data_IF_290703724904
#
_entry.id   IF_290703724904
#
_cell.length_a   1.000
_cell.length_b   1.000
_cell.length_c   1.000
_cell.angle_alpha   90.00
_cell.angle_beta   90.00
_cell.angle_gamma   90.00
#
_symmetry.space_group_name_H-M   'P 1'
#
loop_
_entity.id
_entity.type
_entity.pdbx_description
1 polymer ?
#
# COMPACT_ATOMS: atom_id res chain seq x y z
N UNK A 1 -4.75 -33.34 4.05
CA UNK A 1 -3.64 -32.24 4.38
C UNK A 1 -2.83 -31.35 3.14
N UNK A 2 -3.86 -30.44 2.46
CA UNK A 2 -3.91 -30.41 1.28
C UNK A 2 -4.36 -28.75 1.59
N UNK A 3 -3.81 -27.86 1.98
CA UNK A 3 -3.73 -26.42 2.74
C UNK A 3 -2.58 -25.90 2.53
N UNK A 4 -2.16 -24.80 2.00
CA UNK A 4 -1.05 -24.15 1.65
C UNK A 4 -0.23 -24.31 0.60
N UNK A 5 -0.85 -24.45 -0.85
CA UNK A 5 0.32 -24.09 -1.98
C UNK A 5 -0.60 -23.59 -2.73
N UNK A 6 -2.00 -22.86 -3.05
CA UNK A 6 -2.72 -21.83 -3.60
C UNK A 6 -2.69 -20.33 -3.29
N UNK A 7 -2.17 -20.41 -2.02
CA UNK A 7 -2.01 -19.00 -1.31
C UNK A 7 -0.53 -18.66 -2.03
N UNK A 8 0.74 -19.20 -1.71
CA UNK A 8 1.79 -18.34 -2.25
C UNK A 8 2.04 -18.73 -4.03
N UNK A 9 1.48 -19.26 -4.91
CA UNK A 9 1.21 -19.26 -5.81
C UNK A 9 1.25 -17.86 -6.69
N UNK A 10 -0.18 -17.26 -5.71
CA UNK A 10 -0.27 -15.67 -5.77
C UNK A 10 0.79 -14.46 -5.48
N UNK A 11 1.53 -14.96 -4.75
CA UNK A 11 2.25 -13.81 -4.44
C UNK A 11 3.66 -13.71 -5.79
N UNK A 12 3.20 -14.66 -6.71
CA UNK A 12 4.64 -14.74 -7.95
C UNK A 12 3.82 -14.21 -9.02
N UNK A 13 2.37 -14.12 -9.07
CA UNK A 13 1.80 -13.86 -10.40
C UNK A 13 2.10 -12.14 -10.41
N UNK A 14 2.01 -11.63 -9.26
CA UNK A 14 1.68 -10.41 -9.13
C UNK A 14 3.52 -9.78 -9.70
N UNK A 15 4.68 -10.40 -9.83
CA UNK A 15 5.36 -9.35 -10.08
C UNK A 15 5.71 -9.76 -11.63
N UNK A 16 5.02 -10.31 -12.41
CA UNK A 16 5.08 -10.14 -13.92
C UNK A 16 3.72 -8.95 -14.23
N UNK A 17 3.84 -8.07 -13.37
CA UNK A 17 3.21 -6.93 -14.16
C UNK A 17 3.85 -5.64 -14.87
N UNK A 18 3.39 -5.12 -15.84
CA UNK A 18 4.46 -4.56 -16.61
C UNK A 18 5.06 -3.70 -15.76
N UNK A 19 4.48 -3.15 -14.37
CA UNK A 19 4.83 -2.13 -13.84
C UNK A 19 6.24 -2.77 -13.06
N UNK A 20 6.50 -3.68 -12.50
CA UNK A 20 7.72 -4.44 -11.81
C UNK A 20 8.49 -4.69 -13.17
N UNK A 21 8.47 -5.25 -14.04
CA UNK A 21 9.31 -5.50 -15.25
C UNK A 21 10.10 -3.72 -15.62
N UNK A 22 9.14 -2.66 -16.06
CA UNK A 22 9.57 -1.83 -16.35
C UNK A 22 10.60 -1.10 -15.30
N UNK A 23 9.63 -0.81 -14.14
CA UNK A 23 10.91 -0.31 -12.84
C UNK A 23 12.48 -1.18 -12.67
N UNK A 24 11.89 -2.44 -13.03
CA UNK A 24 13.63 -2.86 -13.32
C UNK A 24 14.45 -2.80 -14.58
N UNK A 25 13.60 -2.48 -15.41
CA UNK A 25 14.22 -2.37 -16.88
C UNK A 25 15.08 -0.70 -16.44
N UNK A 26 14.34 -0.23 -15.79
CA UNK A 26 15.12 1.70 -15.19
C UNK A 26 15.58 1.23 -13.88
N UNK A 27 15.99 0.42 -13.06
CA UNK A 27 17.20 0.00 -12.19
C UNK A 27 17.98 -0.27 -12.83
N UNK A 28 18.34 -1.26 -14.02
CA UNK A 28 19.59 -1.77 -14.77
C UNK A 28 20.06 -0.82 -15.70
N UNK A 29 19.44 0.25 -15.82
CA UNK A 29 19.45 0.97 -17.38
C UNK A 29 20.83 1.45 -17.61
N UNK A 30 20.97 2.24 -16.40
CA UNK A 30 23.00 2.78 -15.85
C UNK A 30 23.75 1.49 -16.45
N UNK A 31 23.48 0.60 -15.66
CA UNK A 31 24.35 -0.57 -16.22
C UNK A 31 24.67 -0.78 -17.22
N UNK A 32 23.64 -1.33 -17.83
CA UNK A 32 23.35 -1.82 -19.57
C UNK A 32 24.43 -0.53 -20.47
N UNK A 33 23.63 0.72 -20.25
CA UNK A 33 24.22 1.68 -21.02
C UNK A 33 25.96 2.00 -20.82
N UNK A 34 26.40 1.35 -19.98
CA UNK A 34 28.05 1.19 -19.60
C UNK A 34 28.56 -0.01 -20.06
N UNK A 35 27.66 -0.65 -20.24
CA UNK A 35 28.19 -2.51 -20.09
C UNK A 35 28.21 -3.43 -21.70
N UNK A 36 26.85 -2.55 -22.27
CA UNK A 36 26.65 -2.94 -23.61
C UNK A 36 27.51 -1.80 -24.45
N UNK A 37 28.46 -2.42 -25.10
CA UNK A 37 29.43 -1.59 -25.70
C UNK A 37 28.83 -1.18 -26.90
N UNK A 38 28.19 -1.52 -27.91
CA UNK A 38 27.28 -0.68 -28.65
C UNK A 38 26.66 0.73 -28.14
N UNK A 39 25.62 0.50 -26.95
CA UNK A 39 24.99 1.26 -26.68
C UNK A 39 26.04 2.33 -25.93
N UNK A 40 26.81 2.00 -25.37
CA UNK A 40 27.60 2.75 -24.60
C UNK A 40 28.48 3.68 -25.51
N UNK A 41 28.96 3.47 -27.05
CA UNK A 41 29.42 4.03 -28.04
C UNK A 41 28.33 5.23 -28.42
N UNK A 42 27.29 4.93 -28.25
CA UNK A 42 25.83 5.54 -28.97
C UNK A 42 25.27 6.77 -27.92
N UNK A 43 25.73 6.49 -26.94
CA UNK A 43 25.38 7.37 -25.85
C UNK A 43 26.36 8.15 -25.42
N UNK A 44 27.33 7.95 -25.30
CA UNK A 44 28.43 8.61 -24.52
C UNK A 44 29.91 8.87 -25.59
N UNK A 45 29.45 8.27 -27.24
CA UNK A 45 30.62 8.80 -27.82
C UNK A 45 31.37 7.10 -27.75
N UNK A 46 32.11 7.14 -29.34
CA UNK A 46 33.20 6.86 -29.43
C UNK A 46 34.58 6.94 -28.69
N UNK A 47 34.60 7.55 -28.35
CA UNK A 47 35.95 7.92 -27.65
C UNK A 47 35.83 7.47 -26.18
N UNK A 48 34.86 7.27 -25.67
CA UNK A 48 34.52 6.88 -24.06
C UNK A 48 34.94 4.86 -23.88
N UNK A 49 35.44 5.02 -22.47
CA UNK A 49 35.75 4.35 -22.06
C UNK A 49 34.69 3.44 -21.83
N UNK A 50 34.19 2.37 -21.93
CA UNK A 50 33.00 1.62 -21.50
C UNK A 50 33.33 0.93 -20.84
N UNK A 51 33.57 1.07 -19.35
CA UNK A 51 33.61 0.77 -18.05
C UNK A 51 33.08 1.18 -16.99
N UNK A 52 32.23 0.60 -15.76
CA UNK A 52 32.05 1.13 -14.74
C UNK A 52 33.06 1.78 -13.84
N UNK A 53 33.30 3.20 -13.53
CA UNK A 53 34.37 3.81 -12.81
C UNK A 53 34.16 3.07 -10.99
N UNK A 54 35.28 3.26 -10.18
CA UNK A 54 35.15 2.41 -8.94
C UNK A 54 34.30 3.33 -8.29
N UNK A 55 33.68 4.77 -8.78
CA UNK A 55 33.06 5.60 -7.80
C UNK A 55 31.30 5.28 -7.78
N UNK A 56 30.91 4.80 -9.22
CA UNK A 56 29.93 3.91 -9.83
C UNK A 56 29.32 2.66 -9.34
N UNK A 57 30.55 2.13 -9.29
CA UNK A 57 30.45 0.43 -8.70
C UNK A 57 30.19 1.09 -7.11
N UNK A 58 31.01 1.58 -6.19
CA UNK A 58 30.63 1.52 -4.74
C UNK A 58 28.94 2.43 -4.72
N UNK A 59 28.38 3.49 -5.72
CA UNK A 59 26.99 3.60 -5.72
C UNK A 59 26.06 2.55 -5.84
N UNK A 60 26.68 1.79 -6.62
CA UNK A 60 25.64 0.61 -7.20
C UNK A 60 25.81 -0.58 -5.88
N UNK A 61 26.81 -1.25 -5.33
CA UNK A 61 26.72 -1.75 -3.81
C UNK A 61 26.09 -1.17 -3.07
N UNK A 62 26.42 -0.16 -2.53
CA UNK A 62 25.70 0.99 -1.70
C UNK A 62 24.27 0.81 -1.60
N UNK A 63 23.64 1.17 -2.76
CA UNK A 63 22.11 1.12 -2.84
C UNK A 63 21.45 -0.70 -3.36
N UNK A 64 22.27 -1.17 -3.65
CA UNK A 64 22.44 -2.75 -3.52
C UNK A 64 21.97 -3.03 -1.65
N UNK A 65 23.04 -2.55 -0.74
CA UNK A 65 22.88 -2.97 0.70
C UNK A 65 21.40 -2.39 0.71
N UNK A 66 20.91 -1.00 0.70
CA UNK A 66 19.66 -0.18 0.80
C UNK A 66 18.98 -1.01 0.55
N UNK A 67 18.73 -1.37 -0.85
CA UNK A 67 17.77 -2.36 -1.28
C UNK A 67 17.73 -3.64 -0.26
N UNK A 68 18.69 -4.77 -0.16
CA UNK A 68 18.63 -5.39 0.82
C UNK A 68 18.10 -5.60 2.39
N UNK A 69 18.76 -4.11 2.83
CA UNK A 69 18.35 -3.80 4.23
C UNK A 69 16.78 -3.33 4.81
N UNK A 70 16.58 -2.76 3.55
CA UNK A 70 14.92 -2.33 3.76
C UNK A 70 14.24 -2.97 3.70
N UNK A 71 14.17 -4.11 3.16
CA UNK A 71 13.28 -5.59 2.46
C UNK A 71 11.81 -4.67 2.29
N UNK A 72 11.65 -4.08 1.66
CA UNK A 72 10.61 -3.26 0.88
C UNK A 72 10.34 -2.95 -0.41
N UNK A 73 10.13 -4.11 -1.31
CA UNK A 73 10.38 -3.62 -2.80
C UNK A 73 9.62 -2.18 -3.54
N UNK A 74 8.96 -1.90 -3.40
CA UNK A 74 8.33 -0.83 -3.59
C UNK A 74 8.95 0.52 -3.61
N UNK A 75 9.64 0.90 -2.34
CA UNK A 75 10.81 1.57 -1.75
C UNK A 75 12.15 1.40 -2.34
N UNK A 76 12.24 0.06 -2.46
CA UNK A 76 13.73 -0.60 -3.41
C UNK A 76 13.65 0.49 -4.70
N UNK A 77 12.58 0.38 -5.14
CA UNK A 77 12.46 1.10 -6.68
C UNK A 77 12.55 2.30 -7.03
N UNK A 78 11.95 3.36 -5.52
CA UNK A 78 12.10 4.59 -6.15
C UNK A 78 13.56 4.98 -5.21
N UNK A 79 13.97 4.48 -4.35
CA UNK A 79 15.43 4.61 -4.14
C UNK A 79 16.81 4.70 -5.25
N UNK A 80 16.98 2.84 -6.24
CA UNK A 80 16.86 2.69 -7.54
C UNK A 80 16.79 4.12 -8.42
N UNK A 81 15.87 4.34 -9.06
CA UNK A 81 15.31 5.69 -9.52
C UNK A 81 16.39 7.27 -9.14
N UNK A 82 16.59 7.38 -8.22
CA UNK A 82 17.13 8.49 -7.77
C UNK A 82 18.60 8.45 -7.99
N UNK A 83 19.20 6.72 -7.47
CA UNK A 83 20.61 6.80 -7.60
C UNK A 83 20.75 6.73 -9.26
N UNK A 84 20.26 5.61 -9.92
CA UNK A 84 20.39 6.17 -11.36
C UNK A 84 20.17 7.74 -12.29
N UNK A 85 19.59 8.04 -11.47
CA UNK A 85 19.66 9.14 -11.88
C UNK A 85 20.46 10.22 -11.25
N UNK A 86 21.03 10.16 -10.50
CA UNK A 86 22.71 11.03 -9.90
C UNK A 86 23.66 10.36 -10.23
N UNK A 87 23.33 9.18 -11.44
CA UNK A 87 24.85 8.34 -11.72
C UNK A 87 25.00 8.98 -13.16
N UNK A 88 23.49 8.91 -13.75
CA UNK A 88 23.73 9.65 -15.15
C UNK A 88 23.90 11.13 -15.20
N UNK A 89 23.07 11.97 -14.39
CA UNK A 89 23.51 13.08 -13.77
C UNK A 89 24.82 13.58 -13.50
N UNK A 90 26.29 12.56 -13.19
CA UNK A 90 27.28 12.99 -12.33
C UNK A 90 28.48 12.44 -14.10
N UNK A 91 27.29 11.99 -15.01
CA UNK A 91 28.36 11.74 -16.50
C UNK A 91 27.78 12.92 -17.57
N UNK A 92 26.57 13.64 -17.32
CA UNK A 92 25.82 14.41 -17.96
C UNK A 92 24.88 14.99 -17.67
N UNK A 93 24.65 15.94 -17.56
CA UNK A 93 23.13 16.39 -17.12
C UNK A 93 21.76 16.36 -17.95
N UNK A 94 22.21 15.74 -19.28
CA UNK A 94 21.45 16.12 -20.38
C UNK A 94 20.73 14.30 -19.90
N UNK A 95 21.46 13.36 -19.40
CA UNK A 95 21.27 12.06 -19.51
C UNK A 95 20.08 11.65 -18.15
N UNK A 96 20.61 12.66 -17.38
CA UNK A 96 20.19 12.71 -16.22
C UNK A 96 18.09 13.47 -16.04
N UNK A 97 18.38 14.28 -17.54
CA UNK A 97 16.93 14.82 -17.67
C UNK A 97 16.37 14.19 -18.30
N UNK A 98 17.07 13.16 -19.24
CA UNK A 98 16.02 12.25 -20.27
C UNK A 98 15.75 11.00 -19.58
N UNK A 99 16.48 10.58 -18.44
CA UNK A 99 16.17 9.27 -17.38
C UNK A 99 14.91 9.64 -16.73
N UNK A 100 14.93 10.98 -15.68
CA UNK A 100 14.11 11.15 -15.43
C UNK A 100 12.62 11.37 -16.06
N UNK A 101 12.66 11.86 -16.89
CA UNK A 101 11.50 12.41 -18.21
C UNK A 101 10.99 10.84 -18.07
N UNK A 102 11.77 9.76 -18.83
CA UNK A 102 11.22 8.34 -19.24
C UNK A 102 10.80 7.70 -17.19
N UNK A 103 11.90 7.69 -16.66
CA UNK A 103 10.95 7.44 -15.21
C UNK A 103 9.20 8.10 -14.43
N UNK A 104 9.50 9.17 -15.12
CA UNK A 104 8.38 10.06 -14.88
C UNK A 104 6.92 9.39 -15.74
N UNK A 105 7.38 9.51 -17.02
CA UNK A 105 6.67 8.38 -17.98
C UNK A 105 6.03 7.22 -17.44
N UNK A 106 6.95 6.51 -17.01
CA UNK A 106 6.79 5.17 -16.79
C UNK A 106 5.99 4.88 -15.42
N UNK A 107 6.20 5.99 -14.60
CA UNK A 107 5.46 6.29 -13.27
C UNK A 107 3.88 6.42 -13.41
N UNK A 108 3.33 7.43 -14.76
CA UNK A 108 2.33 7.79 -15.10
C UNK A 108 1.56 7.08 -16.14
N UNK A 109 1.84 6.14 -16.77
CA UNK A 109 1.02 5.10 -17.75
C UNK A 109 1.39 3.69 -16.81
N UNK A 110 2.33 3.11 -15.81
CA UNK A 110 1.92 2.53 -15.44
C UNK A 110 2.15 2.53 -14.02
N UNK A 111 0.92 2.46 -13.32
CA UNK A 111 1.10 3.38 -11.93
C UNK A 111 0.86 1.74 -10.97
N UNK A 112 1.23 1.78 -9.71
CA UNK A 112 1.68 0.61 -9.09
C UNK A 112 0.13 -0.34 -8.57
N UNK A 113 0.34 -1.30 -9.00
CA UNK A 113 -1.18 -2.33 -9.43
C UNK A 113 -1.73 -2.50 -7.83
N UNK A 114 -3.02 -2.11 -7.71
CA UNK A 114 -3.58 -2.34 -6.41
C UNK A 114 -3.77 -4.12 -5.99
N UNK A 115 -3.75 -4.47 -4.71
CA UNK A 115 -3.94 -5.26 -4.46
C UNK A 115 -5.51 -6.28 -5.02
N UNK A 116 -5.45 -7.75 -5.83
CA UNK A 116 -6.02 -8.26 -6.56
C UNK A 116 -6.43 -9.76 -5.57
N UNK A 117 -6.13 -9.50 -4.67
CA UNK A 117 -6.24 -10.75 -3.81
C UNK A 117 -7.85 -11.54 -3.08
N UNK A 118 -7.84 -12.07 -3.05
CA UNK A 118 -9.47 -12.44 -2.16
C UNK A 118 -9.37 -11.51 -1.07
N UNK A 119 -10.69 -11.33 -0.75
CA UNK A 119 -11.09 -9.98 0.01
C UNK A 119 -12.28 -9.78 0.28
N UNK A 120 -13.18 -9.65 1.53
CA UNK A 120 -14.59 -9.68 1.85
C UNK A 120 -14.99 -8.63 2.44
N UNK A 121 -14.36 -6.76 1.70
CA UNK A 121 -14.05 -5.68 1.93
C UNK A 121 -15.30 -5.11 1.16
N UNK A 122 -16.25 -4.54 1.50
CA UNK A 122 -17.07 -3.50 0.94
C UNK A 122 -16.59 -2.23 0.65
N UNK A 123 -16.26 -1.68 -0.69
CA UNK A 123 -15.88 -0.65 -0.99
C UNK A 123 -17.33 0.50 -1.65
N UNK A 124 -17.39 1.74 -0.62
CA UNK A 124 -17.58 2.55 -0.36
C UNK A 124 -17.63 3.60 -1.53
N UNK A 125 -18.60 3.67 -2.67
CA UNK A 125 -18.59 4.47 -4.14
C UNK A 125 -19.54 5.86 -4.00
N UNK A 126 -20.68 5.56 -3.23
CA UNK A 126 -21.52 6.34 -3.36
C UNK A 126 -21.25 7.58 -2.59
N UNK A 127 -22.05 8.80 -2.45
CA UNK A 127 -22.57 10.10 -2.08
C UNK A 127 -22.86 9.12 -0.36
N UNK A 128 -22.35 10.26 0.38
CA UNK A 128 -22.23 10.12 2.14
C UNK A 128 -22.20 8.02 2.36
N UNK A 129 -21.21 7.73 2.73
CA UNK A 129 -20.81 6.39 2.86
C UNK A 129 -21.21 6.30 4.58
N UNK A 130 -20.48 7.53 5.35
CA UNK A 130 -20.75 7.33 6.59
C UNK A 130 -22.48 7.38 7.29
N UNK A 131 -23.65 7.87 6.44
CA UNK A 131 -24.49 8.02 6.50
C UNK A 131 -25.48 6.08 6.55
N UNK A 132 -24.64 5.53 5.34
CA UNK A 132 -25.07 4.36 5.11
C UNK A 132 -24.67 3.60 6.58
N UNK A 133 -23.53 3.79 6.76
CA UNK A 133 -22.80 3.00 8.08
C UNK A 133 -23.51 3.28 9.21
N UNK A 134 -23.72 4.83 9.66
CA UNK A 134 -24.53 5.11 10.86
C UNK A 134 -25.89 4.46 10.52
N UNK A 135 -27.32 4.34 9.72
CA UNK A 135 -28.15 3.88 9.48
C UNK A 135 -28.35 2.30 10.04
N UNK A 136 -27.22 1.48 9.26
CA UNK A 136 -27.24 0.16 9.85
C UNK A 136 -26.20 -0.18 11.29
N UNK A 137 -27.20 0.29 12.75
CA UNK A 137 -26.50 -0.14 13.86
C UNK A 137 -26.32 -1.46 14.25
N UNK A 138 -27.33 -2.40 13.48
CA UNK A 138 -27.07 -4.50 13.54
C UNK A 138 -25.77 -4.62 13.52
N UNK A 139 -24.91 -4.00 12.41
CA UNK A 139 -23.62 -4.31 12.08
C UNK A 139 -22.39 -3.40 12.56
N UNK A 140 -21.74 -4.07 13.32
CA UNK A 140 -20.78 -3.66 13.08
C UNK A 140 -19.35 -3.66 12.08
N UNK A 141 -18.67 -1.73 11.83
CA UNK A 141 -18.01 -2.29 11.00
C UNK A 141 -16.65 -1.86 11.21
N UNK A 142 -15.79 -2.55 10.63
CA UNK A 142 -14.37 -1.88 10.62
C UNK A 142 -14.06 -1.08 9.30
N UNK A 143 -13.95 0.08 8.99
CA UNK A 143 -13.46 1.35 7.98
C UNK A 143 -12.08 1.11 7.73
N UNK A 144 -11.64 1.29 6.57
CA UNK A 144 -10.30 1.63 5.64
C UNK A 144 -10.74 3.23 5.44
N UNK A 145 -10.31 3.93 5.90
CA UNK A 145 -10.12 5.52 4.99
C UNK A 145 -8.62 5.69 4.61
N UNK A 146 -8.46 5.71 3.35
CA UNK A 146 -7.10 5.23 2.25
C UNK A 146 -7.59 6.55 1.54
N UNK A 147 -6.37 6.61 0.74
CA UNK A 147 -6.35 7.31 -0.69
C UNK A 147 -5.12 6.49 -1.61
N UNK A 148 -5.24 6.52 -3.02
CA UNK A 148 -4.75 5.87 -4.14
C UNK A 148 -3.20 6.36 -3.80
N UNK A 149 -3.07 7.72 -3.57
CA UNK A 149 -1.52 8.20 -3.67
C UNK A 149 -0.65 7.84 -2.77
N UNK A 150 -1.28 7.47 -1.12
CA UNK A 150 -0.45 7.01 -0.21
C UNK A 150 0.02 5.70 -0.18
N UNK A 151 1.31 5.57 -0.20
CA UNK A 151 2.20 4.10 -0.21
C UNK A 151 1.75 3.78 0.92
N UNK A 152 1.87 4.35 2.23
CA UNK A 152 1.30 3.10 3.27
C UNK A 152 -0.04 2.71 3.33
N UNK A 153 -0.86 2.44 2.61
CA UNK A 153 -2.44 2.68 2.48
C UNK A 153 -1.91 1.43 0.91
N UNK A 154 -1.09 1.02 0.47
CA UNK A 154 -0.79 -0.06 -0.09
C UNK A 154 -0.51 -0.95 0.30
N UNK A 155 0.67 -0.61 0.91
CA UNK A 155 1.13 -1.47 2.12
C UNK A 155 -0.04 -2.53 3.53
N UNK A 156 -1.00 -1.58 3.24
CA UNK A 156 -2.16 -1.74 4.73
C UNK A 156 -3.23 -3.18 3.89
N UNK A 157 -3.32 -2.61 2.44
CA UNK A 157 -4.15 -2.99 1.41
C UNK A 157 -4.37 -4.80 1.84
N UNK A 158 -3.04 -5.92 1.45
CA UNK A 158 -2.97 -6.83 1.37
C UNK A 158 -3.62 -7.72 3.09
N UNK A 159 -2.55 -7.11 4.01
CA UNK A 159 -3.19 -7.36 4.87
C UNK A 159 -4.59 -6.72 5.76
N UNK A 160 -4.87 -6.03 5.11
CA UNK A 160 -6.53 -5.64 5.74
C UNK A 160 -7.61 -6.51 4.77
N UNK A 161 -7.26 -6.94 3.58
CA UNK A 161 -7.86 -8.10 3.09
C UNK A 161 -7.22 -9.14 3.92
N UNK A 162 -6.59 -10.18 4.35
CA UNK A 162 -6.27 -10.75 4.79
C UNK A 162 -7.38 -10.84 6.45
N UNK A 163 -7.45 -9.73 6.98
CA UNK A 163 -8.04 -9.44 8.13
C UNK A 163 -9.68 -9.76 7.63
N UNK A 164 -10.06 -9.11 6.95
CA UNK A 164 -11.47 -9.29 6.24
C UNK A 164 -11.86 -10.80 6.33
N UNK A 165 -11.24 -11.36 5.73
CA UNK A 165 -11.55 -12.45 4.81
C UNK A 165 -11.44 -13.47 6.40
N UNK A 166 -10.79 -13.62 7.20
CA UNK A 166 -10.85 -14.25 8.54
C UNK A 166 -11.82 -14.19 9.37
N UNK A 167 -12.11 -12.71 9.96
CA UNK A 167 -13.28 -12.11 10.68
C UNK A 167 -14.63 -11.32 10.05
N UNK A 168 -14.77 -11.46 9.08
CA UNK A 168 -16.04 -11.42 8.40
C UNK A 168 -16.97 -12.04 8.68
N UNK A 169 -18.16 -11.73 9.15
CA UNK A 169 -19.31 -12.00 9.60
C UNK A 169 -20.32 -11.54 9.10
N UNK A 170 -22.14 -11.76 9.22
CA UNK A 170 -23.01 -10.95 8.44
C UNK A 170 -23.24 -9.77 9.41
N UNK A 171 -23.14 -10.05 10.87
CA UNK A 171 -22.78 -8.96 11.71
C UNK A 171 -21.60 -8.03 11.99
N UNK A 172 -20.74 -8.17 10.96
CA UNK A 172 -19.38 -7.49 11.40
C UNK A 172 -18.64 -7.75 10.16
N UNK A 173 -18.92 -6.27 9.96
CA UNK A 173 -18.39 -6.27 7.93
C UNK A 173 -17.00 -5.22 7.84
N UNK A 174 -16.54 -5.74 7.15
CA UNK A 174 -15.33 -4.69 6.64
C UNK A 174 -15.47 -3.82 5.11
N UNK A 175 -15.14 -2.44 5.63
CA UNK A 175 -15.18 -1.61 4.27
C UNK A 175 -14.14 -0.55 3.89
N UNK A 176 -14.37 -0.15 2.98
CA UNK A 176 -12.57 0.84 2.38
C UNK A 176 -13.29 1.93 1.59
N UNK A 177 -13.11 3.54 2.55
CA UNK A 177 -13.24 4.79 1.85
C UNK A 177 -12.43 5.24 1.01
N UNK A 178 -12.49 5.79 -0.12
CA UNK A 178 -11.27 6.80 -0.71
C UNK A 178 -11.60 8.10 0.01
N UNK A 179 -10.90 8.53 0.51
CA UNK A 179 -10.84 9.95 1.08
C UNK A 179 -10.00 10.90 0.07
N UNK A 180 -8.90 10.42 -0.92
CA UNK A 180 -8.64 10.82 -1.88
C UNK A 180 -9.54 11.44 -3.17
N UNK A 181 -10.68 10.67 -3.18
CA UNK A 181 -11.54 10.82 -4.02
C UNK A 181 -13.09 11.52 -3.36
N UNK A 182 -13.24 11.50 -1.70
CA UNK A 182 -14.24 11.78 -1.00
C UNK A 182 -13.68 12.58 -0.19
N UNK A 183 -13.38 13.75 -0.45
CA UNK A 183 -12.69 14.40 1.19
C UNK A 183 -13.57 14.80 1.83
N UNK A 184 -14.88 15.41 1.63
CA UNK A 184 -15.98 15.54 2.63
C UNK A 184 -16.01 14.70 3.90
N UNK A 185 -15.89 13.36 3.52
CA UNK A 185 -16.27 12.15 4.66
C UNK A 185 -14.76 12.69 5.16
N UNK A 186 -13.56 12.51 5.04
CA UNK A 186 -12.83 12.75 5.63
C UNK A 186 -12.93 13.76 6.88
N UNK A 187 -12.97 15.01 6.18
CA UNK A 187 -13.28 16.20 6.96
C UNK A 187 -14.04 15.98 8.23
N UNK A 188 -15.63 15.01 7.94
CA UNK A 188 -16.66 15.19 8.84
C UNK A 188 -16.23 14.28 10.15
N UNK A 189 -15.03 13.38 9.51
CA UNK A 189 -14.26 12.36 10.78
C UNK A 189 -12.78 13.49 11.30
N UNK A 190 -12.32 14.06 10.93
CA UNK A 190 -10.92 15.19 11.18
C UNK A 190 -9.53 14.48 10.99
N UNK A 191 -10.03 14.07 9.34
CA UNK A 191 -9.29 13.56 9.13
C UNK A 191 -8.27 14.01 8.32
N UNK A 192 -6.84 13.70 8.29
CA UNK A 192 -6.25 15.40 7.54
C UNK A 192 -5.76 14.26 6.23
N UNK A 193 -6.00 14.92 5.23
CA UNK A 193 -5.89 14.12 3.68
C UNK A 193 -4.50 15.28 3.09
N UNK A 194 -3.56 15.34 3.87
CA UNK A 194 -2.69 16.25 3.81
C UNK A 194 -1.31 15.06 3.66
N UNK A 195 -0.68 15.31 2.43
CA UNK A 195 0.32 14.30 2.06
C UNK A 195 1.51 14.11 3.13
N UNK A 196 1.65 15.18 4.01
CA UNK A 196 2.77 15.16 4.68
C UNK A 196 2.29 14.20 6.19
N UNK A 197 0.62 14.44 6.34
CA UNK A 197 0.29 14.27 7.71
C UNK A 197 0.52 12.51 7.53
N UNK A 198 0.37 11.76 8.71
CA UNK A 198 0.68 10.20 9.18
C UNK A 198 -0.44 9.69 9.75
N UNK A 199 -2.13 10.64 9.19
CA UNK A 199 -3.19 10.27 9.28
C UNK A 199 -4.06 8.77 8.04
N UNK A 200 -3.68 9.17 7.21
CA UNK A 200 -3.78 7.71 6.20
C UNK A 200 -2.51 6.76 6.24
N UNK A 201 -3.17 5.06 6.07
CA UNK A 201 -4.31 4.91 6.26
C UNK A 201 -5.12 5.51 7.74
N UNK A 202 -6.10 5.82 7.87
CA UNK A 202 -6.80 5.42 9.13
C UNK A 202 -7.49 4.39 9.21
N UNK A 203 -7.81 3.29 10.61
CA UNK A 203 -8.78 2.80 10.39
C UNK A 203 -9.70 2.88 11.63
N UNK A 204 -10.99 2.98 11.73
CA UNK A 204 -12.00 3.56 12.14
C UNK A 204 -12.66 2.55 12.91
N UNK A 205 -13.29 1.74 13.89
CA UNK A 205 -14.47 0.75 14.36
C UNK A 205 -15.59 1.44 14.96
N UNK A 206 -16.61 1.28 14.11
CA UNK A 206 -18.03 2.01 14.19
C UNK A 206 -18.83 0.53 15.04
N UNK A 207 -19.27 0.86 15.59
CA UNK A 207 -20.72 0.07 16.73
C UNK A 207 -21.37 0.89 17.04
N UNK A 208 -22.88 0.40 16.27
CA UNK A 208 -24.28 0.86 16.67
C UNK A 208 -24.34 2.40 16.10
N UNK A 209 -23.17 2.31 14.81
CA UNK A 209 -23.59 3.74 13.98
C UNK A 209 -22.40 4.89 14.64
N UNK A 210 -21.71 4.55 15.36
CA UNK A 210 -20.56 5.62 15.87
C UNK A 210 -19.28 4.96 16.39
N UNK A 211 -18.66 5.96 16.31
CA UNK A 211 -16.92 5.76 16.52
C UNK A 211 -16.87 5.13 17.65
N UNK A 212 -15.99 4.28 17.92
CA UNK A 212 -15.42 3.48 18.91
C UNK A 212 -14.14 3.43 19.27
N UNK A 213 -13.43 3.23 18.09
CA UNK A 213 -11.98 3.30 17.64
C UNK A 213 -11.39 3.69 16.74
N UNK A 214 -10.41 4.19 17.03
CA UNK A 214 -9.57 4.96 15.66
C UNK A 214 -8.08 4.38 15.88
N UNK A 215 -7.56 4.29 14.67
CA UNK A 215 -5.82 4.14 14.44
C UNK A 215 -5.62 4.70 13.32
N UNK A 216 -4.55 5.26 13.55
CA UNK A 216 -3.84 6.25 14.45
C UNK A 216 -4.68 7.02 15.42
N UNK A 217 -3.89 6.83 16.81
CA UNK A 217 -4.16 7.66 17.25
C UNK A 217 -4.29 9.52 17.54
N UNK A 218 -5.09 10.28 17.80
CA UNK A 218 -4.55 11.71 17.55
C UNK A 218 -3.85 12.08 18.77
N UNK A 219 -3.14 13.06 18.61
CA UNK A 219 -2.39 13.57 20.11
C UNK A 219 -3.07 14.59 20.48
N UNK A 220 -3.40 15.22 21.29
CA UNK A 220 -3.78 16.50 21.56
C UNK A 220 -3.79 17.58 20.86
N UNK A 221 -2.58 17.47 20.58
CA UNK A 221 -2.02 18.77 19.29
C UNK A 221 -2.12 18.85 18.09
N UNK A 222 -3.34 18.03 18.01
CA UNK A 222 -4.11 17.60 16.73
C UNK A 222 -3.55 16.91 15.55
N UNK A 223 -1.86 16.36 16.01
CA UNK A 223 -1.37 15.42 14.68
C UNK A 223 -1.26 13.94 15.55
N UNK A 224 -1.61 13.21 14.05
CA UNK A 224 -1.20 11.76 14.64
C UNK A 224 0.16 10.97 14.53
N UNK A 225 -0.34 10.40 15.83
CA UNK A 225 0.94 9.20 16.25
C UNK A 225 1.35 8.47 14.90
N UNK A 226 2.74 7.71 15.22
CA UNK A 226 3.22 6.81 13.80
C UNK A 226 2.47 5.41 14.73
N UNK A 227 1.68 5.05 13.38
CA UNK A 227 1.41 3.52 13.73
C UNK A 227 2.04 2.24 12.80
N UNK A 228 1.99 1.33 13.34
CA UNK A 228 2.79 0.31 12.54
C UNK A 228 1.66 -0.99 12.06
N UNK A 229 1.11 -0.92 10.77
CA UNK A 229 0.43 -1.58 10.25
C UNK A 229 0.61 -2.83 10.14
N UNK A 230 0.62 -3.89 11.04
CA UNK A 230 0.23 -5.55 10.95
C UNK A 230 -0.55 -6.39 11.48
N UNK A 231 -0.80 -7.25 10.90
CA UNK A 231 -1.82 -8.32 11.28
C UNK A 231 -1.95 -8.23 12.75
N UNK A 232 -1.22 -8.56 13.65
CA UNK A 232 -1.03 -8.88 14.65
C UNK A 232 -1.55 -7.33 15.54
N UNK A 233 -0.83 -6.40 15.29
CA UNK A 233 -1.27 -4.92 15.86
C UNK A 233 -2.55 -4.69 15.78
N UNK A 234 -3.08 -4.60 14.49
CA UNK A 234 -4.71 -4.47 13.83
C UNK A 234 -5.39 -5.15 15.03
N UNK A 235 -5.07 -6.68 14.81
CA UNK A 235 -5.99 -7.56 15.57
C UNK A 235 -5.37 -7.53 17.30
N UNK A 236 -4.84 -7.13 17.88
CA UNK A 236 -4.89 -6.84 19.03
C UNK A 236 -5.08 -5.51 19.78
N UNK A 237 -5.30 -4.32 19.05
CA UNK A 237 -5.35 -3.01 19.06
C UNK A 237 -7.13 -3.11 18.73
N UNK A 238 -7.56 -3.60 17.90
CA UNK A 238 -8.99 -3.70 17.71
C UNK A 238 -9.89 -4.59 18.49
N UNK A 239 -9.27 -5.59 18.70
CA UNK A 239 -9.57 -6.78 20.13
C UNK A 239 -10.44 -7.35 18.94
N UNK A 240 -9.81 -7.81 17.52
CA UNK A 240 -10.98 -8.83 16.58
C UNK A 240 -11.45 -9.74 17.45
N UNK A 241 -10.70 -10.67 17.94
CA UNK A 241 -10.66 -11.59 19.23
C UNK A 241 -12.21 -11.89 19.35
N UNK A 242 -12.57 -10.72 20.43
CA UNK A 242 -13.25 -10.35 21.68
C UNK A 242 -14.78 -10.40 20.34
N UNK A 243 -14.56 -9.12 19.69
CA UNK A 243 -15.80 -8.81 18.80
C UNK A 243 -16.18 -9.78 17.80
N UNK A 244 -15.81 -10.79 17.25
CA UNK A 244 -15.79 -11.80 16.68
C UNK A 244 -16.45 -12.50 17.78
N UNK A 245 -16.27 -12.74 18.91
CA UNK A 245 -16.99 -14.14 19.95
C UNK A 245 -18.32 -12.96 20.42
N UNK A 246 -18.22 -12.09 20.31
CA UNK A 246 -19.68 -11.42 20.66
C UNK A 246 -20.83 -11.30 19.39
N UNK A 247 -20.03 -11.12 18.61
CA UNK A 247 -21.03 -11.30 17.08
C UNK A 247 -21.56 -12.52 16.77
N UNK A 248 -20.48 -13.59 17.29
CA UNK A 248 -21.14 -14.96 17.08
C UNK A 248 -22.29 -15.59 18.00
N UNK A 249 -21.66 -14.67 19.58
CA UNK A 249 -23.13 -14.95 20.56
C UNK A 249 -24.57 -14.33 20.12
N UNK A 250 -24.03 -13.15 20.00
CA UNK A 250 -26.10 -12.63 19.20
C UNK A 250 -26.52 -13.03 18.21
N UNK A 251 -25.33 -13.91 16.86
CA UNK A 251 -26.17 -14.82 15.83
C UNK A 251 -26.63 -16.13 16.33
N UNK A 252 -26.26 -16.69 17.41
CA UNK A 252 -26.89 -17.68 18.38
C UNK A 252 -27.89 -17.17 18.64
N UNK A 253 -28.15 -16.59 19.11
CA UNK A 253 -29.24 -15.82 20.08
C UNK A 253 -30.58 -15.22 18.82
N UNK A 254 -30.40 -14.59 18.39
CA UNK A 254 -31.23 -14.31 17.18
C UNK A 254 -31.70 -15.58 16.38
N UNK A 255 -31.23 -16.78 16.43
CA UNK A 255 -31.22 -17.78 15.53
C UNK A 255 -32.41 -18.74 16.81
N UNK A 256 -31.83 -18.59 17.57
CA UNK A 256 -32.91 -19.39 19.00
C UNK A 256 -34.24 -18.54 19.35
N UNK A 257 -34.62 -17.88 18.74
CA UNK A 257 -35.95 -17.23 18.93
C UNK A 257 -37.18 -17.79 17.92
N UNK A 258 -36.19 -18.08 16.60
CA UNK A 258 -36.94 -18.05 15.39
C UNK A 258 -37.89 -19.41 15.77
N UNK A 259 -36.79 -20.36 16.42
CA UNK A 259 -37.15 -21.89 16.86
C UNK A 259 -38.26 -22.12 18.30
N UNK A 260 -38.57 -20.89 18.76
CA UNK A 260 -39.73 -21.00 19.87
C UNK A 260 -41.39 -20.48 19.93
N UNK A 261 -41.54 -20.46 18.29
CA UNK A 261 -42.64 -19.99 18.01
C UNK A 261 -43.45 -21.16 17.31
#
# INVERSE_FOLDING_TARGET
MAISWKSTFNEYDCLFTPYHFLNVLLCICFYVTKTVEPLCHFLYGSDTKCFINEREYQIMLLMGIMIFVKNKRAIAFSFCKVANFALFCCNSSLYGILYAAAAITVSVFFPQPAYTGLESVIYFRGNSPLDEIAKNKDVVWLIEFYANWSAPCHYLAPVFAKISVKYSLPNFKFGKIDVGRYSDEANKLNISTKVTSSALPTLILFRDGKEVKRIPKVTSNGRTTRYHFTEENIIRDFDLNNILLDCKRQSKTSSGHIKSD
#
